data_IF_042058275926
#
_entry.id   IF_042058275926
#
_cell.length_a   1.000
_cell.length_b   1.000
_cell.length_c   1.000
_cell.angle_alpha   90.00
_cell.angle_beta   90.00
_cell.angle_gamma   90.00
#
_symmetry.space_group_name_H-M   'P 1'
#
loop_
_entity.id
_entity.type
_entity.pdbx_description
1 polymer ?
#
# COMPACT_ATOMS: atom_id res chain seq x y z
N UNK A 1 -14.70 4.32 -27.53
CA UNK A 1 -14.54 4.19 -25.81
C UNK A 1 -15.64 3.31 -25.67
N UNK A 2 -15.41 2.65 -24.74
CA UNK A 2 -17.17 1.51 -24.46
C UNK A 2 -17.44 2.04 -22.84
N UNK A 3 -18.90 1.88 -23.15
CA UNK A 3 -19.22 3.13 -22.27
C UNK A 3 -19.41 2.68 -20.76
N UNK A 4 -18.40 1.32 -20.36
CA UNK A 4 -17.98 1.09 -19.01
C UNK A 4 -16.80 1.99 -18.82
N UNK A 5 -16.18 2.33 -19.34
CA UNK A 5 -14.49 3.14 -18.87
C UNK A 5 -15.12 4.72 -18.79
N UNK A 6 -16.95 5.20 -19.80
CA UNK A 6 -17.04 6.57 -19.20
C UNK A 6 -17.83 6.42 -18.00
N UNK A 7 -18.52 5.49 -17.79
CA UNK A 7 -19.21 5.36 -16.04
C UNK A 7 -17.91 5.23 -15.06
N UNK A 8 -17.07 4.31 -15.31
CA UNK A 8 -15.73 4.78 -13.94
C UNK A 8 -14.96 5.25 -13.89
N UNK A 9 -15.29 6.50 -14.98
CA UNK A 9 -14.21 7.62 -14.93
C UNK A 9 -15.07 8.77 -13.88
N UNK A 10 -16.71 8.69 -14.40
CA UNK A 10 -17.55 9.50 -13.75
C UNK A 10 -18.00 9.40 -12.60
N UNK A 11 -17.54 7.90 -11.68
CA UNK A 11 -17.89 7.87 -10.40
C UNK A 11 -16.65 8.38 -10.34
N UNK A 12 -15.38 7.84 -10.36
CA UNK A 12 -14.23 8.85 -9.51
C UNK A 12 -14.11 10.66 -9.76
N UNK A 13 -14.34 11.10 -10.68
CA UNK A 13 -15.19 12.42 -10.96
C UNK A 13 -16.04 12.52 -9.54
N UNK A 14 -17.23 12.06 -9.33
CA UNK A 14 -17.69 12.46 -8.24
C UNK A 14 -17.35 11.77 -6.80
N UNK A 15 -16.43 11.15 -6.88
CA UNK A 15 -15.49 10.64 -5.82
C UNK A 15 -14.67 11.96 -5.09
N UNK A 16 -13.91 12.54 -6.28
CA UNK A 16 -13.06 13.42 -5.95
C UNK A 16 -13.73 14.96 -5.88
N UNK A 17 -14.58 15.06 -6.32
CA UNK A 17 -15.70 16.22 -5.81
C UNK A 17 -16.03 16.24 -4.59
N UNK A 18 -16.21 15.14 -4.06
CA UNK A 18 -16.34 14.81 -2.32
C UNK A 18 -16.26 15.90 -1.48
N UNK A 19 -16.86 16.80 -0.79
CA UNK A 19 -16.36 18.01 -0.03
C UNK A 19 -15.27 16.77 1.48
N UNK A 20 -15.58 16.07 1.90
CA UNK A 20 -14.41 15.12 2.74
C UNK A 20 -13.20 14.54 1.92
N UNK A 21 -13.46 14.16 0.89
CA UNK A 21 -12.35 14.24 -0.09
C UNK A 21 -11.00 15.60 -0.65
N UNK A 22 -12.49 16.51 -0.71
CA UNK A 22 -11.19 17.69 -0.71
C UNK A 22 -10.70 18.00 0.29
N UNK A 23 -11.22 18.32 1.86
CA UNK A 23 -11.16 19.06 2.92
C UNK A 23 -10.01 17.39 3.36
N UNK A 24 -9.98 16.52 3.28
CA UNK A 24 -8.95 15.46 3.33
C UNK A 24 -7.33 15.61 2.64
N UNK A 25 -7.67 15.97 0.69
CA UNK A 25 -6.09 16.65 0.22
C UNK A 25 -5.73 17.60 0.54
N UNK A 26 -6.67 18.98 0.90
CA UNK A 26 -6.38 20.46 1.22
C UNK A 26 -5.66 20.05 2.63
N UNK A 27 -6.41 19.11 3.56
CA UNK A 27 -5.59 19.35 4.64
C UNK A 27 -3.95 19.61 4.95
N UNK A 28 -3.53 20.28 5.37
CA UNK A 28 -2.14 20.87 5.81
C UNK A 28 -1.54 19.54 6.43
N UNK A 29 -1.82 18.96 7.77
CA UNK A 29 -1.33 18.35 8.19
C UNK A 29 -2.48 17.10 8.27
N UNK A 30 -3.71 16.40 7.75
CA UNK A 30 -3.44 15.22 7.61
C UNK A 30 -3.04 14.60 6.57
N UNK A 31 -3.01 14.67 5.27
CA UNK A 31 -2.57 14.31 4.20
C UNK A 31 -0.99 14.11 4.21
N UNK A 32 -0.10 15.26 4.90
CA UNK A 32 1.20 14.88 5.07
C UNK A 32 1.43 13.75 6.29
N UNK A 33 0.79 13.57 6.91
CA UNK A 33 0.56 13.03 8.18
C UNK A 33 -0.04 10.83 7.67
N UNK A 34 -0.89 11.04 6.59
CA UNK A 34 -0.84 10.06 6.11
C UNK A 34 0.38 9.31 4.97
N UNK A 35 0.72 10.32 4.06
CA UNK A 35 1.60 10.22 3.31
C UNK A 35 2.72 9.61 3.80
N UNK A 36 3.10 9.93 5.25
CA UNK A 36 4.33 9.73 6.38
C UNK A 36 3.70 8.82 6.47
N UNK A 37 3.14 8.54 7.26
CA UNK A 37 2.45 6.88 7.93
C UNK A 37 2.64 5.99 6.91
N UNK A 38 2.15 6.43 5.01
CA UNK A 38 2.11 5.12 4.31
C UNK A 38 3.90 4.91 4.09
N UNK A 39 4.60 5.93 3.86
CA UNK A 39 5.69 5.59 3.26
C UNK A 39 6.51 4.69 4.46
N UNK A 40 6.60 5.02 5.71
CA UNK A 40 6.99 4.56 6.71
C UNK A 40 6.36 2.96 6.70
N UNK A 41 5.11 2.65 6.93
CA UNK A 41 4.50 1.46 6.31
C UNK A 41 5.19 0.56 5.35
N UNK A 42 4.96 0.94 4.32
CA UNK A 42 6.08 0.66 2.77
C UNK A 42 7.51 0.60 3.51
N UNK A 43 8.21 1.07 3.95
CA UNK A 43 9.88 0.72 4.45
C UNK A 43 9.97 -0.07 4.92
N UNK A 44 9.04 -0.17 6.29
CA UNK A 44 9.31 -1.28 7.25
C UNK A 44 8.64 -2.24 6.40
N UNK A 45 8.07 -2.77 6.04
CA UNK A 45 7.79 -4.04 5.12
C UNK A 45 8.46 -4.42 4.32
N UNK A 46 9.47 -3.42 3.28
CA UNK A 46 10.20 -3.63 2.39
C UNK A 46 11.86 -3.90 3.17
N UNK A 47 11.59 -2.98 4.67
CA UNK A 47 13.08 -3.61 4.93
C UNK A 47 12.87 -5.41 5.67
N UNK A 48 11.23 -5.20 5.92
CA UNK A 48 11.40 -7.37 7.20
C UNK A 48 11.53 -8.05 5.70
N UNK A 49 11.11 -7.57 4.63
CA UNK A 49 11.24 -8.28 3.23
C UNK A 49 12.54 -8.86 3.21
N UNK A 50 13.41 -8.06 2.76
CA UNK A 50 14.99 -7.56 2.52
C UNK A 50 15.71 -8.60 3.71
N UNK A 51 15.10 -8.71 4.87
CA UNK A 51 15.96 -9.24 6.17
C UNK A 51 15.16 -11.09 5.71
N UNK A 52 14.60 -11.12 5.06
CA UNK A 52 13.84 -12.48 4.75
C UNK A 52 14.91 -12.89 3.51
N UNK A 53 15.14 -11.99 2.51
CA UNK A 53 15.39 -12.57 1.86
C UNK A 53 16.81 -12.49 1.54
N UNK A 54 17.80 -12.09 1.65
CA UNK A 54 18.96 -12.11 2.94
C UNK A 54 19.31 -12.85 3.42
N UNK A 55 18.22 -13.90 4.34
CA UNK A 55 17.96 -14.97 4.95
C UNK A 55 17.96 -16.02 4.05
N UNK A 56 17.02 -15.67 3.02
CA UNK A 56 16.86 -16.80 1.71
C UNK A 56 17.95 -17.23 0.72
N UNK A 57 18.94 -16.21 0.57
CA UNK A 57 20.07 -15.64 -0.06
C UNK A 57 21.22 -16.70 0.33
N UNK A 58 21.02 -16.58 1.86
CA UNK A 58 22.40 -17.46 2.66
C UNK A 58 23.65 -16.32 3.28
N UNK A 59 22.95 -14.69 2.83
CA UNK A 59 23.43 -14.04 3.68
C UNK A 59 24.00 -13.15 4.60
N UNK A 60 22.63 -13.44 5.68
CA UNK A 60 22.23 -12.91 6.69
C UNK A 60 21.26 -13.60 8.14
N UNK A 61 21.38 -14.07 8.96
CA UNK A 61 20.95 -14.90 10.37
C UNK A 61 20.94 -16.19 10.26
N UNK A 62 22.05 -16.70 9.55
CA UNK A 62 22.38 -18.54 9.05
C UNK A 62 22.40 -19.61 10.35
N UNK A 63 22.37 -18.43 11.37
CA UNK A 63 22.49 -19.79 12.75
C UNK A 63 21.34 -19.55 13.35
N UNK A 64 20.28 -19.21 13.08
CA UNK A 64 18.53 -19.84 13.40
C UNK A 64 17.77 -20.45 12.67
N UNK A 65 17.04 -21.07 12.93
CA UNK A 65 16.32 -22.03 12.12
C UNK A 65 15.17 -20.68 11.26
N UNK A 66 15.16 -21.43 9.94
CA UNK A 66 13.98 -20.79 8.75
C UNK A 66 12.82 -20.58 9.41
N UNK A 67 12.05 -21.51 10.37
CA UNK A 67 11.00 -21.71 10.73
C UNK A 67 10.48 -20.30 11.24
N UNK A 68 11.56 -20.04 12.62
CA UNK A 68 11.85 -19.65 13.97
C UNK A 68 11.77 -17.68 13.08
N UNK A 69 13.00 -17.49 12.20
CA UNK A 69 12.54 -16.17 11.66
C UNK A 69 11.57 -15.93 11.41
N UNK A 70 11.20 -16.63 9.84
CA UNK A 70 9.63 -16.54 9.39
C UNK A 70 8.87 -16.17 10.44
N UNK A 71 8.02 -17.13 11.87
CA UNK A 71 7.80 -16.86 12.65
C UNK A 71 7.20 -15.41 12.88
N UNK A 72 8.86 -14.90 13.56
CA UNK A 72 9.21 -13.88 14.38
C UNK A 72 9.05 -12.81 12.81
N UNK A 73 8.95 -12.26 11.89
CA UNK A 73 9.34 -11.34 10.95
C UNK A 73 7.73 -11.21 9.96
N UNK A 74 6.89 -12.04 10.16
CA UNK A 74 5.66 -12.71 9.66
C UNK A 74 4.79 -11.58 9.81
N UNK A 75 4.67 -11.42 10.92
CA UNK A 75 3.63 -10.50 11.90
C UNK A 75 3.94 -9.19 11.72
N UNK A 76 5.08 -8.55 11.50
CA UNK A 76 5.39 -7.53 11.44
C UNK A 76 4.88 -7.08 10.16
N UNK A 77 5.64 -7.97 9.02
CA UNK A 77 5.70 -8.07 7.69
C UNK A 77 3.79 -7.45 7.30
N UNK A 78 3.20 -8.20 8.46
CA UNK A 78 1.29 -8.36 7.95
C UNK A 78 1.23 -6.89 8.55
N UNK A 79 1.97 -6.44 9.49
CA UNK A 79 1.14 -5.43 10.33
C UNK A 79 2.04 -4.06 9.21
N UNK A 80 2.69 -3.87 8.54
CA UNK A 80 3.54 -3.01 7.87
C UNK A 80 2.59 -3.37 6.43
N UNK A 81 2.11 -4.29 6.26
CA UNK A 81 0.82 -4.77 5.12
C UNK A 81 -0.20 -3.66 5.16
N UNK A 82 -0.58 -3.89 6.34
CA UNK A 82 -2.06 -3.52 6.36
C UNK A 82 -2.03 -1.91 6.78
N UNK A 83 -1.06 -1.50 7.53
CA UNK A 83 -0.82 -0.15 7.54
C UNK A 83 -0.36 1.05 6.08
N UNK A 84 0.41 0.18 5.23
CA UNK A 84 0.66 0.77 4.13
C UNK A 84 -0.75 1.06 3.31
N UNK A 85 -1.42 -0.05 3.36
CA UNK A 85 -2.44 -0.54 2.63
C UNK A 85 -3.90 0.30 3.03
N UNK A 86 -3.88 0.55 4.41
CA UNK A 86 -5.28 1.10 5.04
C UNK A 86 -4.46 2.66 4.57
N UNK A 87 -3.53 3.21 4.83
CA UNK A 87 -3.03 4.74 4.24
C UNK A 87 -3.41 4.90 3.21
N UNK A 88 -2.96 4.26 1.93
CA UNK A 88 -2.85 3.98 0.46
C UNK A 88 -4.24 3.77 -0.05
N UNK A 89 -4.98 3.65 0.73
CA UNK A 89 -6.83 3.59 0.77
C UNK A 89 -6.65 5.04 0.28
N UNK A 90 -6.43 5.57 1.98
CA UNK A 90 -6.94 6.82 2.17
C UNK A 90 -6.49 7.65 1.08
N UNK A 91 -5.61 7.90 0.59
CA UNK A 91 -4.07 8.75 -0.34
C UNK A 91 -4.85 8.47 -1.66
N UNK A 92 -5.25 7.32 -1.94
CA UNK A 92 -5.87 7.20 -2.98
C UNK A 92 -7.72 7.88 -3.09
N UNK A 93 -8.57 7.71 -2.01
CA UNK A 93 -9.95 8.16 -1.93
C UNK A 93 -9.48 9.75 -1.95
N UNK A 94 -8.29 10.86 -1.28
CA UNK A 94 -8.12 11.88 -1.49
C UNK A 94 -7.63 12.19 -2.86
N UNK A 95 -7.21 11.62 -3.70
CA UNK A 95 -6.89 12.08 -5.36
C UNK A 95 -7.34 11.15 -6.06
N UNK A 96 -8.45 10.19 -6.35
CA UNK A 96 -8.74 9.47 -7.16
C UNK A 96 -8.78 9.33 -8.79
N UNK A 97 -8.71 10.62 -9.03
CA UNK A 97 -8.54 10.54 -10.63
C UNK A 97 -7.12 10.64 -11.03
N UNK A 98 -6.27 11.03 -10.17
CA UNK A 98 -4.99 11.27 -10.29
C UNK A 98 -4.17 9.57 -10.47
N UNK A 99 -5.01 8.86 -9.34
CA UNK A 99 -4.08 7.07 -9.51
C UNK A 99 -4.69 6.76 -10.50
N UNK A 100 -6.29 6.78 -10.74
CA UNK A 100 -6.91 6.28 -11.67
C UNK A 100 -6.34 6.18 -13.26
N UNK A 101 -5.69 7.24 -13.87
CA UNK A 101 -4.91 6.97 -15.03
C UNK A 101 -3.23 6.37 -14.84
N UNK A 102 -3.44 5.96 -13.80
CA UNK A 102 -1.92 5.64 -13.77
C UNK A 102 -1.77 3.97 -13.53
N UNK A 103 -1.66 3.25 -14.50
CA UNK A 103 -1.23 1.62 -14.47
C UNK A 103 -0.76 1.25 -13.75
N UNK A 104 0.62 1.85 -13.19
CA UNK A 104 1.11 1.36 -11.78
C UNK A 104 0.74 1.17 -10.80
N UNK A 105 -0.02 1.87 -10.79
CA UNK A 105 -1.16 1.99 -9.41
C UNK A 105 -1.77 0.75 -8.88
N UNK A 106 -2.64 0.08 -10.51
CA UNK A 106 -3.57 -0.85 -10.49
C UNK A 106 -2.11 -2.11 -10.16
N UNK A 107 -1.35 -2.32 -10.93
CA UNK A 107 -0.73 -3.36 -10.76
C UNK A 107 0.36 -3.61 -9.17
N UNK A 108 0.49 -2.37 -8.87
CA UNK A 108 0.95 -2.36 -7.18
C UNK A 108 -0.15 -2.87 -6.40
N UNK A 109 -1.49 -2.26 -6.74
CA UNK A 109 -2.75 -2.60 -5.60
C UNK A 109 -3.39 -4.37 -5.81
N UNK A 110 -2.94 -4.52 -7.43
CA UNK A 110 -3.21 -6.18 -6.86
C UNK A 110 -2.19 -7.08 -6.81
N UNK A 111 -0.80 -6.53 -7.11
CA UNK A 111 0.50 -7.36 -6.34
C UNK A 111 0.46 -7.16 -4.62
N UNK A 112 -0.45 -6.23 -4.03
CA UNK A 112 -0.97 -6.57 -2.63
C UNK A 112 -1.79 -7.15 -1.67
N UNK A 113 -2.35 -7.03 -3.14
CA UNK A 113 -3.81 -7.60 -2.66
C UNK A 113 -3.42 -9.71 -2.84
N UNK A 114 -2.49 -9.88 -4.01
CA UNK A 114 -1.99 -11.07 -3.99
C UNK A 114 -1.38 -11.78 -3.06
N UNK A 115 -0.39 -10.80 -2.06
CA UNK A 115 0.33 -11.03 -1.23
C UNK A 115 0.01 -11.43 -0.29
N UNK A 116 -1.25 -10.76 0.05
CA UNK A 116 -2.16 -10.44 1.29
C UNK A 116 -2.59 -11.88 1.47
N UNK A 117 -3.39 -12.16 0.40
CA UNK A 117 -4.06 -13.73 -0.12
C UNK A 117 -2.67 -14.74 0.58
N UNK A 118 -1.74 -14.19 -0.05
CA UNK A 118 -1.14 -15.59 0.01
C UNK A 118 -0.13 -15.65 1.46
N UNK A 119 -0.10 -14.72 2.27
CA UNK A 119 0.15 -14.45 4.18
C UNK A 119 -0.43 -15.73 4.77
#
# INVERSE_FOLDING_TARGET
>A
MSSLVMYLRSWFEYVDAFPSSIAFRESNYVYPATLTAHIVGMSFMTGLVIMMDLRLLGMANMRTPLSQVQKRLFPWQIAGMALSFGTGLLLFYGQPLRFYANVFFWIKAVMMVLAGLNA
#
